data_IF_820607997160
#
_entry.id   IF_820607997160
#
_cell.length_a   1.000
_cell.length_b   1.000
_cell.length_c   1.000
_cell.angle_alpha   90.00
_cell.angle_beta   90.00
_cell.angle_gamma   90.00
#
_symmetry.space_group_name_H-M   'P 1'
#
loop_
_entity.id
_entity.type
_entity.pdbx_description
1 polymer ?
#
# COMPACT_ATOMS: atom_id res chain seq x y z
N UNK A 1 16.20 -17.00 -41.89
CA UNK A 1 17.03 -17.15 -40.59
C UNK A 1 17.22 -15.27 -39.98
N UNK A 2 16.06 -14.57 -39.50
CA UNK A 2 16.16 -14.26 -38.51
C UNK A 2 14.76 -14.52 -37.50
N UNK A 3 14.87 -14.48 -36.41
CA UNK A 3 13.45 -15.13 -35.72
C UNK A 3 13.00 -14.07 -35.49
N UNK A 4 11.48 -14.15 -35.84
CA UNK A 4 10.73 -13.73 -34.92
C UNK A 4 10.24 -13.49 -33.31
N UNK A 5 11.25 -12.78 -32.56
CA UNK A 5 11.44 -12.52 -31.18
C UNK A 5 10.17 -12.01 -30.76
N UNK A 6 9.01 -12.66 -30.58
CA UNK A 6 7.99 -12.55 -29.75
C UNK A 6 8.68 -11.95 -28.20
N UNK A 7 8.08 -11.41 -27.43
CA UNK A 7 8.18 -11.63 -26.45
C UNK A 7 8.00 -9.80 -25.64
N UNK A 8 6.76 -9.51 -25.53
CA UNK A 8 6.16 -8.05 -24.21
C UNK A 8 7.24 -7.27 -23.71
N UNK A 9 6.36 -6.50 -22.90
CA UNK A 9 6.53 -5.41 -21.88
C UNK A 9 6.97 -3.85 -22.33
N UNK A 10 6.09 -3.61 -23.17
CA UNK A 10 6.01 -1.99 -23.40
C UNK A 10 5.78 -1.92 -21.59
N UNK A 11 6.50 -1.65 -20.95
CA UNK A 11 6.72 -1.73 -19.39
C UNK A 11 6.04 -0.42 -19.08
N UNK A 12 4.71 -0.63 -18.57
CA UNK A 12 4.31 0.49 -17.63
C UNK A 12 5.08 1.24 -17.41
N UNK A 13 4.47 2.48 -17.54
CA UNK A 13 5.21 3.47 -16.95
C UNK A 13 5.05 3.18 -15.50
N UNK A 14 6.36 3.01 -14.68
CA UNK A 14 5.87 3.04 -13.48
C UNK A 14 5.53 4.12 -13.04
N UNK A 15 4.87 4.21 -11.95
CA UNK A 15 4.00 5.70 -11.87
C UNK A 15 4.81 6.13 -10.34
N UNK A 16 5.16 7.30 -9.95
CA UNK A 16 5.45 7.88 -8.89
C UNK A 16 4.42 8.21 -7.64
N UNK A 17 4.03 7.39 -6.47
CA UNK A 17 3.13 7.29 -5.86
C UNK A 17 3.21 7.98 -4.27
N UNK A 18 2.17 8.49 -4.26
CA UNK A 18 2.41 9.15 -2.63
C UNK A 18 1.25 8.64 -2.10
N UNK A 19 1.68 7.96 -1.26
CA UNK A 19 -0.04 7.60 0.14
C UNK A 19 0.20 8.52 1.37
N UNK A 20 -0.79 8.51 1.76
CA UNK A 20 -1.07 9.21 3.35
C UNK A 20 -2.11 8.20 4.04
N UNK A 21 -1.64 8.43 5.01
CA UNK A 21 -2.42 7.65 6.16
C UNK A 21 -2.14 8.56 6.99
N UNK A 22 -3.58 8.07 8.29
CA UNK A 22 -4.05 8.69 9.76
C UNK A 22 -2.80 7.31 10.85
N UNK A 23 -2.09 6.86 10.25
CA UNK A 23 -1.37 5.94 11.09
C UNK A 23 -0.19 6.23 11.41
N UNK A 24 0.37 6.80 12.01
CA UNK A 24 1.52 7.30 12.31
C UNK A 24 2.39 6.50 12.69
N UNK A 25 2.29 5.43 13.70
CA UNK A 25 3.17 3.84 13.58
C UNK A 25 3.45 3.48 12.03
N UNK A 26 2.24 2.94 11.42
CA UNK A 26 2.06 2.81 9.63
C UNK A 26 3.57 3.30 8.88
N UNK A 27 2.92 5.14 9.13
CA UNK A 27 3.82 5.70 8.35
C UNK A 27 5.35 5.65 8.69
N UNK A 28 6.05 5.36 10.02
CA UNK A 28 6.55 5.42 10.29
C UNK A 28 7.39 3.79 10.36
N UNK A 29 6.77 2.92 10.34
CA UNK A 29 7.36 2.09 10.30
C UNK A 29 8.03 1.17 8.48
N UNK A 30 7.05 1.86 7.54
CA UNK A 30 7.25 1.83 6.26
C UNK A 30 8.54 2.70 5.95
N UNK A 31 8.16 4.11 6.48
CA UNK A 31 9.57 4.66 6.31
C UNK A 31 11.08 4.51 6.73
N UNK A 32 11.26 3.85 8.19
CA UNK A 32 12.12 3.32 9.25
C UNK A 32 12.54 2.41 8.41
N UNK A 33 11.91 1.02 7.43
CA UNK A 33 11.79 -0.09 7.89
C UNK A 33 12.38 -0.84 9.15
N UNK A 34 11.28 -0.45 9.89
CA UNK A 34 11.15 -0.94 11.23
C UNK A 34 10.50 -1.81 11.24
N UNK A 35 10.68 -2.82 11.66
CA UNK A 35 9.69 -4.26 11.36
C UNK A 35 9.01 -4.44 13.21
N UNK A 36 8.00 -3.74 12.87
CA UNK A 36 6.95 -3.81 14.50
C UNK A 36 6.26 -5.78 14.19
N UNK A 37 6.69 -6.45 15.13
CA UNK A 37 6.27 -7.85 14.85
C UNK A 37 4.85 -8.31 14.22
N UNK A 38 3.94 -7.16 15.06
CA UNK A 38 2.18 -7.18 14.44
C UNK A 38 2.42 -7.29 13.18
N UNK A 39 3.16 -6.18 12.27
CA UNK A 39 2.91 -5.49 10.74
C UNK A 39 3.62 -6.27 10.33
N UNK A 40 4.31 -7.01 10.61
CA UNK A 40 6.07 -7.87 9.92
C UNK A 40 5.10 -8.56 8.48
N UNK A 41 4.13 -9.21 8.26
CA UNK A 41 3.90 -9.58 6.92
C UNK A 41 3.64 -8.38 5.73
N UNK A 42 2.45 -7.68 6.52
CA UNK A 42 2.38 -6.17 5.59
C UNK A 42 3.16 -5.60 5.20
N UNK A 43 4.55 -5.42 6.03
CA UNK A 43 5.01 -4.40 5.89
C UNK A 43 6.04 -5.38 4.59
N UNK A 44 6.40 -6.41 4.78
CA UNK A 44 6.60 -7.05 4.10
C UNK A 44 5.86 -6.85 2.78
N UNK A 45 4.84 -7.19 2.36
CA UNK A 45 4.12 -7.10 1.08
C UNK A 45 3.61 -6.13 0.62
N UNK A 46 3.97 -4.46 1.43
CA UNK A 46 4.17 -3.50 0.81
C UNK A 46 5.84 -3.00 0.42
N UNK A 47 6.36 -3.24 1.50
CA UNK A 47 8.10 -3.40 0.61
C UNK A 47 8.13 -3.90 -1.41
N UNK A 48 7.57 -5.48 -0.93
CA UNK A 48 7.39 -6.09 -1.93
C UNK A 48 6.90 -5.11 -3.30
N UNK A 49 5.71 -4.93 -3.26
CA UNK A 49 4.68 -4.06 -3.68
C UNK A 49 5.25 -2.45 -4.23
N UNK A 50 5.86 -2.13 -3.07
CA UNK A 50 6.70 -0.88 -3.38
C UNK A 50 7.72 -0.65 -4.95
N UNK A 51 8.57 -1.80 -5.02
CA UNK A 51 9.16 -2.24 -6.64
C UNK A 51 8.49 -2.30 -7.49
N UNK A 52 6.74 -2.20 -7.42
CA UNK A 52 6.65 -1.58 -8.85
C UNK A 52 5.86 -0.36 -9.09
N UNK A 53 6.63 0.65 -8.36
CA UNK A 53 6.75 2.07 -8.40
C UNK A 53 8.08 2.45 -9.13
N UNK A 54 8.31 3.61 -9.64
CA UNK A 54 9.68 4.30 -9.39
C UNK A 54 9.56 5.06 -8.83
N UNK A 55 8.90 5.90 -7.87
CA UNK A 55 8.88 6.31 -6.41
C UNK A 55 7.75 6.07 -5.70
N UNK A 56 8.12 5.75 -4.34
CA UNK A 56 7.25 5.26 -3.67
C UNK A 56 7.16 5.92 -2.31
N UNK A 57 6.41 6.70 -1.69
CA UNK A 57 6.41 7.12 -0.39
C UNK A 57 4.86 7.54 0.43
N UNK A 58 5.69 7.15 1.73
CA UNK A 58 4.41 7.09 2.72
C UNK A 58 4.47 8.37 4.17
N UNK A 59 3.03 9.29 3.57
CA UNK A 59 3.13 10.48 4.73
C UNK A 59 2.29 10.36 5.76
N UNK A 60 1.96 10.21 6.99
CA UNK A 60 1.16 10.71 8.15
C UNK A 60 0.53 11.82 7.76
N UNK A 61 -1.08 11.72 7.74
CA UNK A 61 -1.85 13.11 7.51
C UNK A 61 -3.04 12.72 9.17
N UNK A 62 -3.37 14.05 9.48
CA UNK A 62 -4.13 14.46 10.84
C UNK A 62 -5.60 13.78 10.38
N UNK A 63 -6.17 12.51 10.59
CA UNK A 63 -7.40 12.03 10.57
C UNK A 63 -8.87 12.92 10.03
N UNK A 64 -8.50 14.01 10.32
CA UNK A 64 -9.61 14.88 9.55
C UNK A 64 -8.75 15.30 7.80
N UNK A 65 -8.00 14.86 7.58
CA UNK A 65 -7.50 14.82 6.29
C UNK A 65 -7.86 13.60 5.67
N UNK A 66 -8.17 12.49 6.20
CA UNK A 66 -8.36 10.95 6.22
C UNK A 66 -9.58 10.53 5.85
N UNK A 67 -10.67 11.23 5.97
CA UNK A 67 -11.98 11.71 6.42
C UNK A 67 -12.65 9.93 5.01
N UNK A 68 -11.97 10.10 3.90
CA UNK A 68 -12.72 9.58 2.63
C UNK A 68 -12.18 8.17 3.19
N UNK A 69 -11.26 7.95 3.26
CA UNK A 69 -10.36 6.48 3.70
C UNK A 69 -11.00 5.59 5.04
N UNK A 70 -11.57 6.15 6.23
CA UNK A 70 -11.68 6.31 7.49
C UNK A 70 -13.55 6.32 7.23
N UNK A 71 -14.15 6.81 6.14
CA UNK A 71 -15.72 6.56 6.26
C UNK A 71 -15.78 5.15 5.12
N UNK A 72 -14.69 4.53 4.08
CA UNK A 72 -14.79 3.49 3.68
C UNK A 72 -14.77 2.00 4.45
N UNK A 73 -13.47 2.72 5.35
CA UNK A 73 -13.02 1.42 6.37
C UNK A 73 -14.04 1.09 7.36
N UNK A 74 -14.73 2.18 7.31
CA UNK A 74 -15.96 2.20 8.57
C UNK A 74 -17.29 1.26 8.10
N UNK A 75 -17.98 1.77 6.40
CA UNK A 75 -18.50 1.07 6.18
C UNK A 75 -18.45 0.09 5.43
N UNK A 76 -17.00 -0.60 5.26
CA UNK A 76 -16.78 -1.98 5.44
C UNK A 76 -16.62 -2.75 6.23
N UNK A 77 -16.37 -2.11 7.27
CA UNK A 77 -16.76 -2.90 9.01
C UNK A 77 -17.88 -3.01 9.43
N UNK A 78 -18.89 -1.97 8.51
CA UNK A 78 -20.41 -2.26 9.12
C UNK A 78 -20.95 -2.96 8.40
N UNK A 79 -20.38 -3.27 6.83
CA UNK A 79 -20.93 -4.14 6.22
C UNK A 79 -20.47 -5.66 6.29
N UNK A 80 -19.62 -6.22 7.05
CA UNK A 80 -18.91 -7.27 7.27
C UNK A 80 -20.10 -7.92 8.65
N UNK A 81 -20.96 -9.17 8.08
CA UNK A 81 -21.34 -9.47 9.33
C UNK A 81 -20.67 -10.44 10.19
N UNK A 82 -21.24 -9.98 11.48
CA UNK A 82 -20.88 -10.56 12.43
C UNK A 82 -20.88 -12.27 12.75
N UNK A 83 -20.52 -12.68 11.18
CA UNK A 83 -20.75 -14.07 11.79
C UNK A 83 -19.66 -14.94 12.55
N UNK A 84 -19.43 -15.00 13.67
CA UNK A 84 -18.93 -15.56 14.47
C UNK A 84 -19.95 -15.94 15.64
N UNK A 85 -20.69 -16.89 15.55
CA UNK A 85 -21.19 -17.57 16.94
C UNK A 85 -19.94 -18.43 17.50
#
# INVERSE_FOLDING_TARGET
MIADSGLENNRLTKADVWFCTDSQELARAVNSKSYLVELFGVLMDIESLSYCFDFFFVSFVGRENNVVADSLAKAALSSFPSTLY
#
